data_IF_546289140488
#
_entry.id   IF_546289140488
#
_cell.length_a   1.000
_cell.length_b   1.000
_cell.length_c   1.000
_cell.angle_alpha   90.00
_cell.angle_beta   90.00
_cell.angle_gamma   90.00
#
_symmetry.space_group_name_H-M   'P 1'
#
loop_
_entity.id
_entity.type
_entity.pdbx_description
1 polymer ?
2 polymer ?
3 non-polymer ?
4 non-polymer ?
5 water ?
#
loop_
_entity_poly.entity_id
_entity_poly.type
_entity_poly.pdbx_seq_one_letter_code
_entity_poly.pdbx_strand_id
1 'polyribonucleotide' 'GGCCGGCAUGGUCCCAGCCUCCUCGCUGGCGCCGGCUGGGCAACACCAUUGCACUCCGGUGGCGAAUGGGAC' ?
#
# COMPACT_ATOMS: atom_id res chain seq x y z
N UNK B 3 4.55 -6.67 13.61
CA UNK B 3 5.86 -5.98 13.82
C UNK B 3 6.16 -4.96 12.69
N UNK B 4 7.36 -5.07 12.12
CA UNK B 4 7.79 -4.20 11.03
C UNK B 4 9.25 -4.44 10.64
N UNK B 5 9.68 -3.67 9.65
CA UNK B 5 11.01 -3.77 9.10
C UNK B 5 11.64 -2.45 8.65
N UNK B 6 12.74 -2.60 7.90
CA UNK B 6 13.53 -1.49 7.34
C UNK B 6 12.73 -0.72 6.30
N UNK B 7 13.02 0.57 6.18
CA UNK B 7 12.33 1.43 5.22
C UNK B 7 12.33 0.78 3.83
N UNK B 8 11.36 1.12 3.00
CA UNK B 8 11.28 0.53 1.66
C UNK B 8 10.42 1.43 0.78
N UNK B 9 10.58 1.36 -0.55
CA UNK B 9 9.75 2.17 -1.44
C UNK B 9 8.28 1.73 -1.41
N UNK B 10 8.07 0.46 -1.05
CA UNK B 10 6.76 -0.13 -1.03
C UNK B 10 6.18 -0.30 0.38
N UNK B 11 4.89 0.00 0.55
CA UNK B 11 4.23 -0.20 1.84
C UNK B 11 3.29 -1.39 1.72
N UNK B 12 3.30 -2.25 2.73
CA UNK B 12 2.44 -3.41 2.77
C UNK B 12 1.26 -3.10 3.67
N UNK B 13 0.06 -3.13 3.07
CA UNK B 13 -1.17 -2.84 3.78
C UNK B 13 -2.03 -4.09 3.98
N UNK B 14 -2.58 -4.28 5.17
CA UNK B 14 -3.45 -5.43 5.32
C UNK B 14 -4.61 -5.07 6.24
N UNK B 15 -5.48 -6.03 6.49
CA UNK B 15 -6.68 -5.83 7.28
C UNK B 15 -7.63 -5.01 6.43
N UNK B 16 -7.56 -5.22 5.12
CA UNK B 16 -8.41 -4.52 4.17
C UNK B 16 -9.70 -5.32 3.93
N UNK B 17 -10.80 -4.61 3.68
CA UNK B 17 -12.10 -5.25 3.43
C UNK B 17 -12.03 -6.18 2.24
N UNK B 18 -12.16 -7.46 2.51
CA UNK B 18 -12.06 -8.49 1.48
C UNK B 18 -13.21 -8.54 0.47
N UNK B 19 -14.32 -7.89 0.80
CA UNK B 19 -15.47 -7.88 -0.08
C UNK B 19 -15.34 -6.92 -1.27
N UNK B 20 -14.36 -6.04 -1.25
CA UNK B 20 -14.21 -5.11 -2.36
C UNK B 20 -13.41 -5.68 -3.52
N UNK B 21 -13.94 -5.54 -4.73
CA UNK B 21 -13.28 -6.05 -5.93
C UNK B 21 -11.92 -5.45 -6.17
N UNK B 22 -11.07 -6.18 -6.89
CA UNK B 22 -9.72 -5.74 -7.18
C UNK B 22 -9.61 -4.35 -7.80
N UNK B 23 -10.30 -4.10 -8.90
CA UNK B 23 -10.21 -2.81 -9.60
C UNK B 23 -10.65 -1.61 -8.75
N UNK B 24 -11.69 -1.75 -7.96
CA UNK B 24 -12.19 -0.67 -7.12
C UNK B 24 -11.21 -0.43 -6.01
N UNK B 25 -10.76 -1.50 -5.37
CA UNK B 25 -9.80 -1.35 -4.28
C UNK B 25 -8.57 -0.56 -4.73
N UNK B 26 -8.03 -0.91 -5.91
CA UNK B 26 -6.87 -0.24 -6.47
C UNK B 26 -7.09 1.24 -6.59
N UNK B 27 -8.23 1.62 -7.17
CA UNK B 27 -8.60 3.01 -7.40
C UNK B 27 -8.80 3.80 -6.14
N UNK B 28 -9.52 3.24 -5.16
CA UNK B 28 -9.74 3.94 -3.91
C UNK B 28 -8.43 4.13 -3.18
N UNK B 29 -7.43 3.29 -3.43
CA UNK B 29 -6.16 3.44 -2.77
C UNK B 29 -5.39 4.60 -3.40
N UNK B 30 -5.44 4.73 -4.71
CA UNK B 30 -4.75 5.83 -5.39
C UNK B 30 -5.36 7.11 -4.86
N UNK B 31 -6.69 7.12 -4.74
CA UNK B 31 -7.41 8.27 -4.25
C UNK B 31 -6.89 8.75 -2.90
N UNK B 32 -6.69 7.79 -1.99
CA UNK B 32 -6.21 8.00 -0.63
C UNK B 32 -4.71 8.27 -0.48
N UNK B 33 -3.89 7.60 -1.31
CA UNK B 33 -2.44 7.75 -1.23
C UNK B 33 -1.70 8.63 -2.23
N UNK B 34 -2.33 9.05 -3.31
CA UNK B 34 -1.60 9.83 -4.29
C UNK B 34 -0.97 11.09 -3.74
N UNK B 35 -1.54 11.60 -2.64
CA UNK B 35 -1.02 12.81 -2.06
C UNK B 35 0.37 12.66 -1.43
N UNK B 36 0.73 11.45 -1.07
CA UNK B 36 2.02 11.25 -0.44
C UNK B 36 3.20 11.25 -1.39
N UNK B 37 2.91 11.22 -2.69
CA UNK B 37 3.98 11.24 -3.68
C UNK B 37 3.60 10.45 -4.93
N UNK B 38 4.49 10.34 -5.92
CA UNK B 38 4.18 9.59 -7.12
C UNK B 38 4.08 8.11 -6.78
N UNK B 39 3.11 7.43 -7.39
CA UNK B 39 2.92 6.02 -7.12
C UNK B 39 3.20 5.26 -8.38
N UNK B 40 4.12 4.31 -8.30
CA UNK B 40 4.50 3.50 -9.44
C UNK B 40 3.44 2.43 -9.75
N UNK B 41 2.85 1.85 -8.72
CA UNK B 41 1.80 0.88 -8.98
C UNK B 41 1.22 0.38 -7.67
N UNK B 42 0.07 -0.30 -7.76
CA UNK B 42 -0.59 -0.88 -6.60
C UNK B 42 -0.93 -2.30 -6.96
N UNK B 43 -0.42 -3.24 -6.18
CA UNK B 43 -0.67 -4.62 -6.51
C UNK B 43 -1.66 -5.19 -5.56
N UNK B 44 -2.73 -5.74 -6.11
CA UNK B 44 -3.80 -6.37 -5.36
C UNK B 44 -4.25 -7.72 -5.95
N UNK B 45 -4.50 -8.71 -5.09
CA UNK B 45 -4.95 -10.03 -5.55
C UNK B 45 -6.07 -10.46 -4.60
N UNK B 46 -7.04 -11.20 -5.10
CA UNK B 46 -8.11 -11.61 -4.22
C UNK B 46 -8.03 -13.10 -3.91
N UNK B 47 -6.90 -13.71 -4.23
CA UNK B 47 -6.67 -15.13 -4.02
C UNK B 47 -6.74 -15.43 -2.54
N UNK B 48 -6.83 -16.69 -2.16
CA UNK B 48 -6.92 -17.08 -0.75
C UNK B 48 -5.78 -16.56 0.14
N UNK B 49 -4.57 -16.50 -0.40
CA UNK B 49 -3.42 -16.05 0.39
C UNK B 49 -3.25 -14.55 0.39
N UNK B 50 -3.56 -13.92 -0.74
CA UNK B 50 -3.35 -12.50 -0.83
C UNK B 50 -4.50 -11.54 -0.60
N UNK B 51 -5.70 -12.04 -0.32
CA UNK B 51 -6.85 -11.18 -0.11
C UNK B 51 -6.71 -10.33 1.15
N UNK B 52 -7.32 -9.14 1.13
CA UNK B 52 -7.23 -8.24 2.27
C UNK B 52 -5.87 -7.55 2.38
N UNK B 53 -5.03 -7.71 1.37
CA UNK B 53 -3.69 -7.12 1.39
C UNK B 53 -3.43 -6.31 0.14
N UNK B 54 -2.52 -5.35 0.23
CA UNK B 54 -2.13 -4.52 -0.90
C UNK B 54 -0.72 -3.98 -0.71
N UNK B 55 -0.03 -3.82 -1.83
CA UNK B 55 1.33 -3.28 -1.87
C UNK B 55 1.26 -1.96 -2.66
N UNK B 56 1.61 -0.87 -2.02
CA UNK B 56 1.61 0.42 -2.71
C UNK B 56 3.07 0.80 -2.91
N UNK B 57 3.48 0.84 -4.16
CA UNK B 57 4.85 1.16 -4.54
C UNK B 57 5.10 2.63 -4.87
N UNK B 58 5.80 3.36 -4.01
CA UNK B 58 6.11 4.77 -4.26
C UNK B 58 7.45 4.99 -4.93
N UNK B 59 7.57 6.05 -5.74
CA UNK B 59 8.85 6.32 -6.40
C UNK B 59 9.90 6.79 -5.44
N UNK B 60 9.47 7.30 -4.30
CA UNK B 60 10.44 7.74 -3.31
C UNK B 60 10.11 7.26 -1.92
N UNK B 61 11.11 6.70 -1.24
CA UNK B 61 10.93 6.17 0.12
C UNK B 61 10.31 7.12 1.15
N UNK B 62 10.58 8.41 1.01
CA UNK B 62 10.05 9.40 1.94
C UNK B 62 8.53 9.40 1.84
N UNK B 63 8.01 9.17 0.64
CA UNK B 63 6.57 9.11 0.41
C UNK B 63 6.00 7.94 1.19
N UNK B 64 6.64 6.77 1.07
CA UNK B 64 6.22 5.57 1.77
C UNK B 64 6.27 5.79 3.27
N UNK B 65 7.30 6.49 3.73
CA UNK B 65 7.46 6.78 5.16
C UNK B 65 6.35 7.67 5.68
N UNK B 66 6.00 8.69 4.91
CA UNK B 66 4.94 9.61 5.32
C UNK B 66 3.57 8.96 5.27
N UNK B 67 3.31 8.22 4.19
CA UNK B 67 2.05 7.51 4.01
C UNK B 67 1.85 6.50 5.14
N UNK B 68 2.94 5.91 5.62
CA UNK B 68 2.87 4.94 6.72
C UNK B 68 2.54 5.58 8.04
N UNK B 69 3.07 6.77 8.31
CA UNK B 69 2.78 7.42 9.57
C UNK B 69 1.39 8.00 9.60
N UNK B 70 1.02 8.66 8.51
CA UNK B 70 -0.28 9.31 8.40
C UNK B 70 -1.48 8.41 8.31
N UNK B 71 -1.40 7.37 7.49
CA UNK B 71 -2.51 6.46 7.30
C UNK B 71 -2.64 5.22 8.16
N UNK B 72 -1.85 5.13 9.21
CA UNK B 72 -1.92 3.97 10.09
C UNK B 72 -3.28 3.92 10.77
N UNK B 73 -4.02 2.83 10.55
CA UNK B 73 -5.34 2.69 11.14
C UNK B 73 -6.47 3.46 10.48
N UNK B 74 -6.22 4.05 9.31
CA UNK B 74 -7.23 4.85 8.62
C UNK B 74 -8.41 3.95 8.31
N UNK B 75 -9.62 4.37 8.72
CA UNK B 75 -10.86 3.63 8.50
C UNK B 75 -11.18 3.66 6.98
N UNK B 76 -10.99 2.52 6.34
CA UNK B 76 -11.18 2.39 4.90
C UNK B 76 -12.18 1.28 4.70
N UNK B 77 -13.27 1.58 4.00
CA UNK B 77 -14.30 0.59 3.79
C UNK B 77 -14.70 -0.04 5.14
N UNK B 78 -14.80 0.81 6.16
CA UNK B 78 -15.22 0.40 7.51
C UNK B 78 -14.26 -0.43 8.38
N UNK B 79 -13.00 -0.53 7.95
CA UNK B 79 -11.98 -1.28 8.68
C UNK B 79 -10.68 -0.51 8.84
N UNK B 80 -10.05 -0.62 10.04
CA UNK B 80 -8.77 0.04 10.36
C UNK B 80 -7.66 -0.56 9.55
N UNK B 81 -7.14 0.23 8.62
CA UNK B 81 -6.08 -0.16 7.74
C UNK B 81 -4.77 -0.36 8.51
N UNK B 82 -4.04 -1.46 8.26
CA UNK B 82 -2.73 -1.73 8.90
C UNK B 82 -1.60 -1.60 7.90
N UNK B 83 -0.62 -0.77 8.20
CA UNK B 83 0.49 -0.53 7.28
C UNK B 83 1.86 -0.82 7.85
N UNK B 84 2.74 -1.41 7.03
CA UNK B 84 4.13 -1.70 7.43
C UNK B 84 4.88 -1.50 6.12
N UNK B 85 6.21 -1.40 6.18
CA UNK B 85 7.05 -1.32 4.99
C UNK B 85 7.08 -2.74 4.44
N UNK B 86 7.17 -2.91 3.14
CA UNK B 86 7.22 -4.25 2.60
C UNK B 86 8.57 -4.87 3.00
N UNK B 87 8.59 -6.18 3.27
CA UNK B 87 9.82 -6.87 3.66
C UNK B 87 10.86 -6.90 2.56
N UNK B 88 10.45 -6.92 1.29
CA UNK B 88 11.38 -6.97 0.17
C UNK B 88 11.04 -5.92 -0.88
N UNK B 89 12.01 -5.51 -1.69
CA UNK B 89 11.74 -4.54 -2.76
C UNK B 89 10.84 -5.13 -3.84
N UNK B 90 10.02 -4.30 -4.46
CA UNK B 90 9.13 -4.78 -5.50
C UNK B 90 9.93 -4.81 -6.79
N UNK B 91 9.57 -5.68 -7.73
CA UNK B 91 10.29 -5.78 -8.99
C UNK B 91 10.44 -4.47 -9.77
N UNK B 92 9.40 -3.66 -9.75
CA UNK B 92 9.40 -2.38 -10.45
C UNK B 92 10.51 -1.51 -9.93
N UNK B 93 10.79 -1.60 -8.64
CA UNK B 93 11.85 -0.81 -8.01
C UNK B 93 13.25 -1.38 -8.27
N UNK B 94 13.35 -2.71 -8.25
CA UNK B 94 14.62 -3.37 -8.49
C UNK B 94 14.92 -3.28 -9.98
N UNK B 95 13.88 -3.35 -10.79
CA UNK B 95 14.01 -3.27 -12.24
C UNK B 95 14.62 -1.94 -12.70
N UNK B 96 14.83 -1.03 -11.76
CA UNK B 96 15.42 0.28 -12.08
C UNK B 96 16.87 0.28 -11.63
N UNK B 97 17.06 0.65 -10.36
CA UNK B 97 18.38 0.74 -9.72
C UNK B 97 19.26 -0.48 -9.95
X LIG C 1 -63.23 -18.32 -23.01
X LIG D 1 -57.24 -15.03 -21.31
X LIG E 1 -48.08 -39.34 -19.09
X LIG F 1 -0.73 14.75 7.48
X LIG F 1 -1.71 13.63 7.52
X LIG F 1 0.56 14.31 6.91
X LIG F 1 -1.28 15.87 6.67
X LIG F 1 -0.48 15.24 8.86
X LIG G 1 7.56 12.63 4.64
X LIG G 1 6.85 12.21 5.88
X LIG G 1 8.67 11.67 4.41
X LIG G 1 6.68 12.61 3.44
X LIG G 1 8.11 13.99 4.83
#
# INVERSE_FOLDING_TARGET
AVPETRPNHTIYINNLNEKIKKDELKKSLHAIFSRFGQILDILVSRSLKMRGQAFVIFKEVSSATNALRSMQGFPFYDKPMRIQYAKTDSDIIAKMK
MG MG
MG MG
MG MG
SO4 S O1 O2 O3 O4
SO4 S O1 O2 O3 O4
#
